data_IF_461725386422
#
_entry.id   IF_461725386422
#
_cell.length_a   1.000
_cell.length_b   1.000
_cell.length_c   1.000
_cell.angle_alpha   90.00
_cell.angle_beta   90.00
_cell.angle_gamma   90.00
#
_symmetry.space_group_name_H-M   'P 1'
#
loop_
_entity.id
_entity.type
_entity.pdbx_description
1 polymer ?
#
# COMPACT_ATOMS: atom_id res chain seq x y z
N UNK A 1 0.90 24.21 14.44
CA UNK A 1 0.75 24.11 13.18
C UNK A 1 1.46 23.28 12.77
N UNK A 2 1.46 22.62 11.75
CA UNK A 2 2.38 21.74 11.13
C UNK A 2 2.55 22.21 9.42
N UNK A 3 3.72 22.71 9.03
CA UNK A 3 3.64 22.85 7.18
C UNK A 3 4.84 22.55 6.85
N UNK A 4 4.69 21.81 5.59
CA UNK A 4 5.99 20.87 4.88
C UNK A 4 5.81 21.83 3.60
N UNK A 5 7.42 22.30 3.26
CA UNK A 5 7.34 22.94 1.66
C UNK A 5 8.68 21.63 1.05
N UNK A 6 8.32 21.69 -0.51
CA UNK A 6 9.60 20.76 -0.85
C UNK A 6 10.07 21.40 -2.47
N UNK A 7 11.70 21.16 -2.12
CA UNK A 7 12.71 22.20 -2.73
C UNK A 7 12.89 20.87 -3.74
N UNK A 8 13.20 20.88 -5.10
CA UNK A 8 13.54 20.34 -6.14
C UNK A 8 15.25 20.62 -6.51
N UNK A 9 16.34 20.05 -6.31
CA UNK A 9 17.54 20.16 -7.27
C UNK A 9 17.77 19.56 -8.31
N UNK A 10 18.45 20.04 -9.13
CA UNK A 10 19.28 19.32 -10.18
C UNK A 10 20.07 17.98 -9.61
N UNK A 11 20.86 18.57 -8.59
CA UNK A 11 21.96 17.69 -7.99
C UNK A 11 22.12 17.48 -6.39
N UNK A 12 22.55 16.17 -5.86
CA UNK A 12 22.69 16.22 -4.36
C UNK A 12 23.67 17.37 -4.00
N UNK A 13 22.99 18.36 -2.86
CA UNK A 13 23.85 19.70 -2.57
C UNK A 13 22.61 19.62 -0.88
N UNK A 14 23.29 19.76 -0.18
CA UNK A 14 22.70 19.96 1.32
C UNK A 14 22.97 21.51 1.10
N UNK A 15 21.70 22.42 1.12
CA UNK A 15 21.22 23.43 1.92
C UNK A 15 21.66 23.31 3.25
N UNK A 16 22.50 24.95 3.24
CA UNK A 16 23.11 25.28 4.67
C UNK A 16 21.53 25.50 5.58
N UNK A 17 21.27 25.04 6.32
CA UNK A 17 19.73 24.94 7.55
C UNK A 17 19.75 26.50 8.12
N UNK A 18 18.55 26.90 7.94
CA UNK A 18 18.27 28.48 8.96
C UNK A 18 18.43 28.14 9.80
N UNK A 19 19.41 29.04 10.78
CA UNK A 19 19.67 29.45 12.65
C UNK A 19 18.72 28.65 13.36
N UNK A 20 18.49 28.32 14.28
CA UNK A 20 17.51 27.84 15.02
C UNK A 20 16.14 28.34 15.45
N UNK A 21 15.16 28.59 14.85
CA UNK A 21 13.94 29.71 15.57
C UNK A 21 13.64 29.40 16.80
N UNK A 22 13.39 30.13 17.34
CA UNK A 22 12.88 30.10 19.10
C UNK A 22 11.45 29.43 19.55
N UNK A 23 10.40 29.81 18.30
CA UNK A 23 8.79 29.59 18.87
C UNK A 23 8.45 28.01 17.48
N UNK A 24 9.10 28.02 16.96
CA UNK A 24 9.12 26.47 16.02
C UNK A 24 10.51 25.70 15.62
N UNK A 25 9.95 24.14 15.82
CA UNK A 25 11.06 23.64 15.10
C UNK A 25 10.90 23.34 13.61
N UNK A 26 12.44 22.87 13.28
CA UNK A 26 12.27 23.20 12.00
C UNK A 26 13.31 21.36 11.55
N UNK A 27 12.87 20.81 10.65
CA UNK A 27 13.83 19.68 10.24
C UNK A 27 13.60 19.34 8.46
N UNK A 28 14.53 19.54 8.22
CA UNK A 28 15.39 18.83 6.60
C UNK A 28 16.01 17.65 6.50
N UNK A 29 14.87 17.20 5.55
CA UNK A 29 14.97 15.57 4.57
C UNK A 29 15.15 15.56 4.11
N UNK A 30 16.42 14.99 3.92
CA UNK A 30 16.99 14.93 2.55
C UNK A 30 18.40 14.51 2.59
N UNK A 31 19.10 14.43 1.25
CA UNK A 31 18.61 14.86 0.13
C UNK A 31 17.87 13.30 0.00
N UNK A 32 16.78 13.44 -0.87
CA UNK A 32 16.09 11.97 -1.40
C UNK A 32 15.87 11.70 -2.81
N UNK A 33 16.20 10.85 -3.45
CA UNK A 33 15.73 10.79 -5.26
C UNK A 33 14.54 10.16 -5.44
N UNK A 34 14.35 11.39 -6.21
CA UNK A 34 12.98 10.87 -6.76
C UNK A 34 12.50 10.13 -8.25
N UNK A 35 12.01 9.56 -8.59
CA UNK A 35 11.48 9.56 -9.86
C UNK A 35 10.15 10.07 -10.31
N UNK A 36 10.13 10.49 -11.89
CA UNK A 36 8.71 11.00 -12.11
C UNK A 36 7.43 10.14 -11.30
N UNK A 37 7.43 9.25 -11.42
CA UNK A 37 6.36 8.48 -10.46
C UNK A 37 6.43 8.73 -9.08
N UNK A 38 7.09 9.97 -8.57
CA UNK A 38 6.98 9.94 -7.84
C UNK A 38 6.55 11.72 -7.41
N UNK A 39 6.37 11.76 -8.44
CA UNK A 39 5.78 13.78 -8.66
C UNK A 39 4.63 13.62 -9.37
N UNK A 40 3.78 14.92 -8.72
CA UNK A 40 2.13 15.05 -9.77
C UNK A 40 2.49 15.16 -10.95
N UNK A 41 1.99 14.73 -11.74
CA UNK A 41 2.07 15.45 -13.04
C UNK A 41 2.23 16.51 -13.49
N UNK A 42 1.32 17.04 -12.54
CA UNK A 42 0.98 18.85 -12.40
C UNK A 42 2.16 19.52 -12.27
N UNK A 43 3.29 18.89 -11.29
CA UNK A 43 4.43 19.63 -10.99
C UNK A 43 5.67 18.90 -11.63
N UNK A 44 5.74 18.31 -12.57
CA UNK A 44 6.77 17.90 -13.37
C UNK A 44 7.10 18.88 -14.32
N UNK A 45 5.79 19.56 -14.55
CA UNK A 45 6.64 20.97 -15.74
C UNK A 45 7.50 21.52 -15.18
N UNK A 46 6.48 22.23 -13.65
CA UNK A 46 7.54 23.33 -13.11
C UNK A 46 8.92 22.48 -12.71
N UNK A 47 9.00 21.75 -12.06
CA UNK A 47 10.07 20.75 -11.72
C UNK A 47 11.36 20.72 -12.95
N UNK A 48 10.96 20.32 -13.94
CA UNK A 48 11.58 20.17 -14.99
C UNK A 48 12.33 18.41 -14.90
N UNK A 49 14.10 18.88 -15.34
CA UNK A 49 14.57 17.33 -14.62
C UNK A 49 14.95 17.51 -12.95
N UNK A 50 14.63 18.44 -12.27
CA UNK A 50 15.64 18.54 -11.34
C UNK A 50 14.60 16.98 -10.01
N UNK A 51 15.67 15.89 -9.66
CA UNK A 51 15.08 14.99 -9.29
C UNK A 51 15.81 14.52 -7.94
N UNK A 52 16.44 15.25 -7.03
CA UNK A 52 16.96 15.54 -5.70
C UNK A 52 15.72 16.83 -5.36
N UNK A 53 15.35 15.83 -4.05
CA UNK A 53 14.11 16.28 -3.00
C UNK A 53 14.55 16.54 -1.68
N UNK A 54 14.36 17.69 -0.97
CA UNK A 54 14.56 17.85 0.42
C UNK A 54 13.16 18.12 1.30
N UNK A 55 12.51 18.09 1.35
CA UNK A 55 11.48 18.33 2.41
C UNK A 55 11.73 19.21 3.69
N UNK A 56 11.20 20.15 3.70
CA UNK A 56 11.27 21.06 4.85
C UNK A 56 9.85 21.06 6.07
N UNK A 57 10.35 20.59 6.92
CA UNK A 57 8.92 20.70 8.48
C UNK A 57 8.66 21.51 9.06
N UNK A 58 8.19 22.69 9.24
CA UNK A 58 7.85 23.59 10.71
C UNK A 58 7.27 23.14 11.11
N UNK A 59 7.15 23.08 11.92
CA UNK A 59 6.39 23.13 13.72
C UNK A 59 6.11 23.62 14.35
N UNK A 60 5.01 24.23 14.97
CA UNK A 60 4.96 25.01 16.22
C UNK A 60 4.23 26.04 15.62
N UNK A 61 4.47 27.14 16.12
CA UNK A 61 4.04 28.47 15.98
C UNK A 61 5.15 29.67 15.89
N UNK A 62 5.61 29.55 14.31
CA UNK A 62 6.81 30.58 14.14
C UNK A 62 6.32 31.69 14.19
N UNK A 63 7.34 32.70 14.45
CA UNK A 63 7.28 34.20 14.62
C UNK A 63 7.58 34.41 13.18
N UNK A 64 7.02 35.99 13.19
CA UNK A 64 7.10 36.87 11.60
C UNK A 64 8.54 36.52 11.21
N UNK A 65 9.77 36.98 12.69
CA UNK A 65 10.99 36.53 12.25
C UNK A 65 11.33 35.47 12.08
N UNK A 66 10.60 34.44 12.45
CA UNK A 66 11.41 33.30 12.13
C UNK A 66 10.77 33.04 10.89
N UNK A 67 9.92 33.55 9.95
CA UNK A 67 8.70 33.22 8.48
C UNK A 67 9.81 34.02 7.70
N UNK A 68 10.33 35.06 7.94
CA UNK A 68 11.04 36.09 7.16
C UNK A 68 12.66 35.44 7.15
N UNK A 69 13.58 34.98 7.88
CA UNK A 69 14.17 34.07 7.71
C UNK A 69 14.35 32.89 7.23
N UNK A 70 12.84 32.22 7.59
CA UNK A 70 12.75 30.86 6.43
C UNK A 70 12.50 31.55 4.82
N UNK A 71 12.05 32.14 4.72
CA UNK A 71 12.03 33.30 2.97
C UNK A 71 13.45 33.46 2.90
N UNK A 72 14.18 33.96 3.28
CA UNK A 72 15.35 34.45 2.85
C UNK A 72 16.50 33.69 2.60
N UNK A 73 16.08 32.21 3.67
CA UNK A 73 16.92 30.92 3.49
C UNK A 73 16.10 30.24 1.80
N UNK A 74 15.39 30.05 1.56
CA UNK A 74 14.70 29.46 0.89
C UNK A 74 15.27 30.01 -0.90
N UNK A 75 15.08 31.58 -0.60
CA UNK A 75 15.54 32.77 -1.81
C UNK A 75 16.66 32.27 -2.42
N UNK A 76 17.66 32.18 -1.02
CA UNK A 76 19.36 31.86 -1.15
C UNK A 76 19.72 30.44 -1.73
N UNK A 77 18.66 29.39 -1.09
CA UNK A 77 18.96 28.34 -1.82
C UNK A 77 18.52 28.36 -3.16
N UNK A 78 17.28 29.00 -3.85
CA UNK A 78 16.87 28.60 -5.13
C UNK A 78 17.73 29.05 -5.87
N UNK A 79 18.48 30.66 -5.34
CA UNK A 79 19.46 31.21 -6.06
C UNK A 79 20.81 30.18 -6.89
N UNK A 80 21.09 29.84 -5.49
CA UNK A 80 22.47 29.22 -5.41
C UNK A 80 22.58 27.71 -5.92
N UNK A 81 21.55 27.04 -6.01
CA UNK A 81 21.43 25.72 -6.63
C UNK A 81 20.77 25.63 -7.77
N UNK A 82 19.73 26.56 -8.33
CA UNK A 82 18.85 26.90 -9.47
C UNK A 82 17.59 25.81 -8.83
N UNK A 83 17.18 25.60 -7.76
CA UNK A 83 16.13 24.75 -7.27
C UNK A 83 14.85 25.50 -7.81
N UNK A 84 14.01 24.51 -7.00
CA UNK A 84 12.44 24.48 -7.28
C UNK A 84 11.59 24.70 -5.92
N UNK A 85 10.88 25.57 -5.19
CA UNK A 85 10.61 25.28 -4.16
C UNK A 85 8.70 25.53 -4.37
N UNK A 86 8.75 24.06 -3.87
CA UNK A 86 6.92 24.26 -4.23
C UNK A 86 6.17 24.12 -2.34
N UNK A 87 4.95 24.83 -2.60
CA UNK A 87 4.12 24.77 -0.94
C UNK A 87 3.28 23.93 -1.44
N UNK A 88 3.11 22.55 -0.95
CA UNK A 88 2.13 20.97 -1.23
C UNK A 88 0.61 21.34 -0.73
N UNK A 89 0.71 22.46 0.27
CA UNK A 89 -1.00 23.26 1.04
C UNK A 89 -1.35 23.89 -0.25
N UNK A 90 -0.72 25.11 -0.91
CA UNK A 90 -1.21 26.22 -1.88
C UNK A 90 -0.83 25.65 -2.67
N UNK A 91 -0.39 24.72 -3.32
CA UNK A 91 0.46 25.06 -4.41
C UNK A 91 0.89 26.08 -5.17
N UNK A 92 1.57 26.52 -4.41
CA UNK A 92 2.17 27.85 -4.88
C UNK A 92 3.83 27.34 -5.33
N UNK A 93 4.33 27.78 -6.07
CA UNK A 93 5.93 27.46 -6.17
C UNK A 93 6.59 28.59 -7.00
N UNK A 94 7.96 28.46 -6.61
CA UNK A 94 8.79 29.54 -6.70
C UNK A 94 10.58 29.14 -7.24
N UNK A 95 10.85 29.18 -7.78
CA UNK A 95 12.05 29.63 -8.93
C UNK A 95 12.92 30.79 -8.55
N UNK A 96 14.65 30.83 -8.24
CA UNK A 96 14.96 32.69 -8.56
C UNK A 96 14.73 33.62 -9.69
N UNK A 97 13.87 33.03 -10.57
CA UNK A 97 13.56 34.08 -11.40
C UNK A 97 11.89 34.24 -11.99
N UNK A 98 11.21 33.04 -11.11
CA UNK A 98 10.16 33.01 -11.76
C UNK A 98 9.21 32.40 -10.27
N UNK A 99 7.77 32.79 -10.12
CA UNK A 99 6.72 32.43 -9.13
C UNK A 99 5.29 32.02 -9.95
N UNK A 100 4.34 31.23 -9.70
CA UNK A 100 3.57 31.06 -9.65
C UNK A 100 2.59 29.66 -8.45
N UNK A 101 1.49 29.58 -9.13
CA UNK A 101 0.58 28.56 -8.33
C UNK A 101 0.21 27.22 -9.47
N UNK A 102 0.14 26.51 -8.93
CA UNK A 102 -0.14 24.97 -9.72
C UNK A 102 -1.85 25.00 -9.39
N UNK A 103 -2.35 25.85 -8.98
CA UNK A 103 -3.98 25.66 -8.42
C UNK A 103 -4.71 26.04 -9.82
N UNK A 104 -5.29 24.68 -10.54
CA UNK A 104 -5.68 24.72 -11.61
C UNK A 104 -5.50 23.17 -12.40
N UNK A 105 -4.58 21.78 -11.71
CA UNK A 105 -5.13 20.29 -11.77
C UNK A 105 -6.74 20.43 -11.35
N UNK A 106 -7.42 19.80 -11.98
CA UNK A 106 -8.47 19.62 -11.27
C UNK A 106 -8.44 18.46 -10.32
N UNK A 107 -9.26 18.25 -9.33
CA UNK A 107 -8.71 17.10 -7.77
C UNK A 107 -8.85 16.09 -8.59
N UNK A 108 -7.11 15.42 -8.44
CA UNK A 108 -7.17 14.12 -9.51
C UNK A 108 -8.39 13.85 -8.93
N UNK A 109 -8.79 12.86 -10.10
CA UNK A 109 -9.72 12.08 -10.02
C UNK A 109 -8.96 11.10 -9.64
N UNK A 110 -9.59 10.48 -8.39
CA UNK A 110 -9.09 9.74 -7.06
C UNK A 110 -9.19 8.26 -8.08
N UNK A 111 -8.11 7.79 -9.28
CA UNK A 111 -8.46 6.53 -9.75
C UNK A 111 -9.05 5.70 -9.10
N UNK A 112 -10.00 4.68 -9.44
CA UNK A 112 -10.99 3.55 -8.99
C UNK A 112 -10.01 2.38 -9.34
N UNK A 113 -8.81 2.20 -8.21
CA UNK A 113 -7.88 1.13 -8.08
C UNK A 113 -8.31 -0.31 -7.64
N UNK A 114 -8.07 -1.09 -8.50
CA UNK A 114 -8.72 -2.41 -8.55
C UNK A 114 -7.84 -2.99 -7.15
N UNK A 115 -8.04 -4.12 -7.07
CA UNK A 115 -7.28 -4.99 -6.07
C UNK A 115 -6.69 -6.47 -6.75
N UNK A 116 -5.45 -6.92 -6.34
CA UNK A 116 -5.28 -8.26 -5.79
C UNK A 116 -4.52 -8.44 -4.31
N UNK A 117 -5.47 -9.30 -3.74
CA UNK A 117 -5.40 -9.57 -2.14
C UNK A 117 -5.53 -10.62 -1.59
N UNK A 118 -4.34 -11.05 -1.09
CA UNK A 118 -4.38 -12.59 -0.18
C UNK A 118 -4.05 -12.33 1.40
N UNK A 119 -4.99 -13.38 2.15
CA UNK A 119 -5.03 -13.45 3.50
C UNK A 119 -5.00 -14.73 4.18
N UNK A 120 -4.03 -14.86 4.58
CA UNK A 120 -3.80 -16.49 5.39
C UNK A 120 -3.36 -16.35 6.87
N UNK A 121 -3.69 -17.11 7.89
CA UNK A 121 -2.90 -17.67 9.37
C UNK A 121 -1.55 -17.77 9.37
N UNK A 122 -1.07 -18.38 8.64
CA UNK A 122 -0.15 -19.01 8.84
C UNK A 122 1.41 -17.99 8.58
N UNK A 123 1.58 -17.19 9.16
CA UNK A 123 2.30 -15.68 9.40
C UNK A 123 3.32 -15.68 9.74
N UNK A 124 4.03 -17.33 10.42
CA UNK A 124 5.61 -16.98 10.81
C UNK A 124 5.73 -18.34 9.45
N UNK A 125 5.38 -19.01 9.20
CA UNK A 125 5.42 -20.30 7.88
C UNK A 125 6.06 -19.00 6.97
N UNK A 126 5.09 -17.61 6.03
CA UNK A 126 4.94 -17.22 5.43
C UNK A 126 6.27 -16.17 5.60
N UNK A 127 6.87 -15.54 7.04
CA UNK A 127 8.05 -15.04 7.35
C UNK A 127 8.93 -15.56 7.15
N UNK A 128 9.06 -17.21 7.44
CA UNK A 128 10.53 -17.67 7.05
C UNK A 128 11.16 -17.68 5.25
N UNK A 129 9.78 -17.94 4.83
CA UNK A 129 10.40 -18.86 3.51
C UNK A 129 8.90 -18.04 2.72
N UNK A 130 7.80 -18.35 2.80
CA UNK A 130 6.86 -17.88 2.02
C UNK A 130 6.82 -16.20 1.07
N UNK A 131 7.37 -15.51 1.57
CA UNK A 131 7.99 -14.09 1.08
C UNK A 131 8.91 -14.37 0.24
N UNK A 132 9.32 -15.26 0.24
CA UNK A 132 10.80 -15.44 -1.20
C UNK A 132 9.93 -16.30 -2.03
N UNK A 133 9.45 -17.25 -1.59
CA UNK A 133 8.28 -17.88 -2.54
C UNK A 133 7.59 -17.42 -3.57
N UNK A 134 6.81 -16.34 -2.73
CA UNK A 134 5.85 -15.41 -3.37
C UNK A 134 6.20 -14.60 -4.31
N UNK A 135 7.52 -13.75 -4.21
CA UNK A 135 8.70 -13.52 -5.07
C UNK A 135 9.05 -13.94 -6.76
N UNK A 136 9.53 -15.47 -6.18
CA UNK A 136 9.81 -16.00 -7.24
C UNK A 136 8.65 -16.13 -8.40
N UNK A 137 7.43 -16.52 -7.65
CA UNK A 137 6.38 -16.34 -8.12
C UNK A 137 5.97 -15.17 -8.93
N UNK A 138 5.93 -14.47 -8.22
CA UNK A 138 5.71 -13.02 -9.54
C UNK A 138 6.99 -12.78 -10.31
N UNK A 139 8.04 -13.31 -10.28
CA UNK A 139 8.62 -13.05 -11.18
C UNK A 139 8.99 -13.86 -11.99
N UNK A 140 8.10 -15.00 -11.69
CA UNK A 140 7.80 -15.90 -12.92
C UNK A 140 6.34 -16.04 -14.10
N UNK A 141 5.81 -15.20 -13.33
CA UNK A 141 4.08 -14.97 -13.32
C UNK A 141 3.63 -14.21 -13.95
N UNK A 142 4.07 -13.24 -13.29
CA UNK A 142 3.74 -11.62 -13.26
C UNK A 142 5.20 -10.46 -13.12
N UNK A 143 6.24 -10.75 -13.89
CA UNK A 143 7.25 -9.81 -13.39
C UNK A 143 7.04 -8.41 -13.75
N UNK A 144 5.82 -7.81 -14.07
CA UNK A 144 5.40 -6.45 -14.23
C UNK A 144 4.84 -6.09 -12.78
N UNK A 145 4.08 -6.98 -12.16
CA UNK A 145 3.75 -6.77 -10.44
C UNK A 145 4.95 -6.57 -9.79
N UNK A 146 6.62 -7.36 -10.25
CA UNK A 146 7.63 -7.65 -9.21
C UNK A 146 7.84 -6.09 -8.50
N UNK A 147 8.12 -5.65 -7.75
CA UNK A 147 8.34 -4.75 -6.76
C UNK A 147 9.76 -4.19 -7.58
N UNK A 148 9.69 -2.37 -7.76
CA UNK A 148 11.19 -2.39 -8.26
C UNK A 148 11.87 -1.08 -7.62
N UNK A 149 11.10 -0.60 -6.58
CA UNK A 149 11.35 0.32 -5.44
C UNK A 149 10.66 -0.02 -4.27
N UNK A 150 11.57 0.12 -3.20
CA UNK A 150 10.73 -0.33 -1.66
C UNK A 150 11.57 0.78 -0.07
N UNK A 151 11.01 0.63 0.45
CA UNK A 151 11.20 1.52 1.42
C UNK A 151 10.43 2.02 2.73
N UNK A 152 10.39 2.59 3.90
CA UNK A 152 9.76 2.63 5.31
C UNK A 152 8.68 4.02 4.56
N UNK A 153 9.01 4.62 3.87
CA UNK A 153 8.52 5.89 3.46
C UNK A 153 8.50 6.25 2.09
N UNK A 154 8.01 7.41 1.87
CA UNK A 154 7.62 7.69 -0.08
C UNK A 154 8.56 9.31 0.63
N UNK A 155 9.63 9.24 -0.46
CA UNK A 155 10.04 8.13 -2.02
C UNK A 155 10.72 7.10 -1.16
N UNK A 156 10.21 6.18 -1.80
CA UNK A 156 11.31 4.76 -1.65
C UNK A 156 12.66 5.19 -1.88
N UNK A 157 13.67 4.99 -0.97
CA UNK A 157 14.92 5.32 -1.52
C UNK A 157 15.60 3.73 -2.40
N UNK A 158 15.38 2.79 -1.57
CA UNK A 158 15.36 1.47 -1.92
C UNK A 158 15.14 0.87 -3.35
N UNK A 159 16.00 0.23 -4.50
CA UNK A 159 15.81 -0.48 -5.44
C UNK A 159 16.05 -1.77 -5.69
N UNK A 160 14.77 -2.38 -6.30
CA UNK A 160 15.27 -4.09 -6.48
C UNK A 160 16.33 -3.99 -7.84
N UNK A 161 17.72 -4.73 -7.81
CA UNK A 161 17.64 -4.75 -8.93
C UNK A 161 18.62 -6.26 -9.83
N UNK A 162 17.85 -6.61 -10.67
CA UNK A 162 18.01 -7.68 -11.31
C UNK A 162 16.74 -8.74 -10.64
N UNK A 163 17.48 -9.81 -10.35
CA UNK A 163 16.81 -10.82 -9.80
C UNK A 163 16.98 -11.43 -8.59
N UNK A 164 17.88 -10.48 -7.58
CA UNK A 164 18.56 -10.75 -6.66
C UNK A 164 17.09 -9.51 -5.52
N UNK A 165 16.48 -11.14 -4.47
CA UNK A 165 15.40 -10.40 -3.42
C UNK A 165 15.89 -10.33 -2.42
N UNK A 166 17.46 -10.52 -2.06
CA UNK A 166 18.12 -10.44 -0.94
C UNK A 166 17.68 -8.84 0.05
N UNK A 167 17.76 -7.70 -0.30
CA UNK A 167 17.70 -6.32 -0.20
C UNK A 167 16.49 -6.35 0.42
N UNK A 168 15.49 -6.61 -0.36
CA UNK A 168 14.06 -6.68 -0.27
C UNK A 168 13.87 -7.76 0.81
N UNK A 169 14.03 -8.34 0.82
CA UNK A 169 13.92 -9.74 1.57
C UNK A 169 14.05 -9.02 2.98
N UNK A 170 15.55 -8.37 3.46
CA UNK A 170 16.07 -7.90 4.19
C UNK A 170 14.87 -7.06 4.95
N UNK A 171 14.78 -6.18 4.13
CA UNK A 171 14.42 -5.05 4.44
C UNK A 171 12.83 -5.24 4.89
N UNK A 172 12.07 -6.19 4.43
CA UNK A 172 10.91 -6.48 4.99
C UNK A 172 10.97 -7.67 6.24
N UNK A 173 11.94 -8.38 6.66
CA UNK A 173 12.59 -9.12 7.73
C UNK A 173 12.40 -8.39 8.84
N UNK A 174 12.82 -6.80 8.74
CA UNK A 174 13.03 -6.00 9.90
C UNK A 174 12.42 -5.03 10.24
N UNK A 175 11.49 -4.81 9.07
CA UNK A 175 9.93 -3.49 9.03
C UNK A 175 8.84 -4.37 8.42
N UNK A 176 8.09 -5.61 8.34
CA UNK A 176 7.38 -6.19 7.39
C UNK A 176 5.87 -5.41 7.34
N UNK A 177 5.14 -4.60 8.31
CA UNK A 177 4.09 -3.71 8.59
C UNK A 177 4.73 -2.22 7.42
N UNK A 178 5.41 -1.67 7.81
CA UNK A 178 6.03 -0.55 7.34
C UNK A 178 6.54 -0.20 6.09
N UNK A 179 7.25 -1.60 5.56
CA UNK A 179 7.63 -1.90 4.28
C UNK A 179 6.77 -1.43 2.97
N UNK A 180 6.82 -0.29 2.12
CA UNK A 180 6.14 0.22 1.44
C UNK A 180 7.10 -0.42 -0.10
N UNK A 181 6.12 -1.20 -0.95
CA UNK A 181 6.49 -1.56 -2.04
C UNK A 181 6.01 -1.18 -3.12
N UNK A 182 6.54 -1.15 -4.67
CA UNK A 182 6.15 -0.39 -5.19
C UNK A 182 6.51 -0.61 -6.91
N UNK A 183 5.35 -1.50 -7.44
CA UNK A 183 5.57 -2.02 -8.85
C UNK A 183 5.17 -1.07 -10.03
N UNK A 184 5.64 -1.40 -11.67
CA UNK A 184 5.72 -0.88 -12.31
C UNK A 184 4.08 -0.67 -12.84
N UNK A 185 3.63 -0.03 -13.30
CA UNK A 185 2.16 0.05 -13.88
C UNK A 185 1.91 -1.19 -15.40
N UNK A 186 1.02 -1.84 -14.80
CA UNK A 186 -0.79 -1.28 -14.71
C UNK A 186 -0.77 -1.86 -12.96
N UNK A 187 0.41 -2.06 -12.58
CA UNK A 187 0.42 -2.89 -10.62
C UNK A 187 0.74 -1.49 -10.14
N UNK A 188 0.65 -1.32 -8.89
CA UNK A 188 0.84 0.07 -8.33
C UNK A 188 1.73 -0.32 -6.72
N UNK A 189 0.93 0.17 -5.49
CA UNK A 189 1.53 -0.40 -4.44
C UNK A 189 1.63 -1.79 -4.30
N UNK A 190 2.40 -2.23 -3.58
CA UNK A 190 2.06 -3.55 -2.60
C UNK A 190 2.61 -3.49 -1.29
N UNK A 191 1.24 -4.14 -0.21
CA UNK A 191 1.40 -3.54 0.97
C UNK A 191 1.51 -5.09 1.38
N UNK A 192 2.09 -5.01 2.50
CA UNK A 192 2.17 -6.09 3.10
C UNK A 192 1.92 -6.14 4.68
N UNK A 193 0.62 -6.70 5.05
CA UNK A 193 0.36 -6.29 6.95
C UNK A 193 0.79 -8.12 7.27
N UNK A 194 1.87 -8.38 8.05
CA UNK A 194 2.06 -9.79 8.36
C UNK A 194 1.90 -9.31 10.23
N UNK A 195 1.22 -9.89 11.02
CA UNK A 195 1.33 -9.74 12.21
C UNK A 195 2.33 -10.78 13.04
N UNK A 196 3.36 -10.49 12.61
CA UNK A 196 4.83 -11.63 13.46
C UNK A 196 4.67 -11.63 14.65
N UNK A 197 5.50 -12.35 15.54
CA UNK A 197 5.94 -12.54 17.13
C UNK A 197 6.97 -11.00 17.67
N UNK A 198 7.72 -10.69 16.18
CA UNK A 198 8.14 -9.76 16.56
C UNK A 198 7.68 -8.47 16.58
N UNK A 199 6.48 -8.19 15.69
CA UNK A 199 5.49 -7.50 15.70
C UNK A 199 4.62 -6.85 17.06
N UNK A 200 4.27 -8.04 17.39
CA UNK A 200 3.52 -8.42 18.47
C UNK A 200 4.11 -8.00 20.05
N UNK A 201 5.47 -8.06 20.07
CA UNK A 201 6.48 -7.62 21.25
C UNK A 201 6.29 -6.11 21.20
N UNK A 202 6.90 -5.44 20.08
CA UNK A 202 6.83 -4.11 19.77
C UNK A 202 5.50 -3.33 20.10
N UNK A 203 4.49 -4.11 20.70
CA UNK A 203 3.18 -3.50 20.70
C UNK A 203 2.86 -3.06 21.99
N UNK A 204 2.42 -1.76 22.89
CA UNK A 204 2.27 -1.88 23.84
C UNK A 204 1.13 -3.03 24.57
N UNK A 205 1.87 -3.58 25.97
CA UNK A 205 0.70 -4.41 26.59
C UNK A 205 -0.56 -4.36 26.69
N UNK A 206 -0.87 -3.02 26.84
CA UNK A 206 -2.32 -2.00 26.86
C UNK A 206 -2.83 -2.26 25.87
N UNK A 207 -2.16 -2.38 24.60
CA UNK A 207 -3.11 -2.26 22.90
C UNK A 207 -3.90 -4.13 23.44
N UNK A 208 -5.50 -3.83 23.67
CA UNK A 208 -5.86 -5.03 23.95
C UNK A 208 -6.56 -5.19 22.46
N UNK A 209 -5.62 -5.64 21.26
CA UNK A 209 -5.69 -6.25 20.06
C UNK A 209 -6.37 -7.73 20.51
N UNK A 210 -7.34 -7.82 19.99
CA UNK A 210 -7.49 -9.59 20.26
C UNK A 210 -6.77 -9.93 19.35
N UNK A 211 -5.61 -10.35 19.25
CA UNK A 211 -4.79 -11.24 18.46
C UNK A 211 -5.24 -12.31 17.46
N UNK A 212 -6.41 -12.72 18.14
CA UNK A 212 -6.91 -14.30 17.55
C UNK A 212 -7.76 -13.36 15.98
N UNK A 213 -7.88 -12.45 15.46
CA UNK A 213 -8.39 -11.91 14.53
C UNK A 213 -7.40 -11.54 13.72
N UNK A 214 -6.43 -11.28 13.96
CA UNK A 214 -5.34 -10.79 13.17
C UNK A 214 -4.70 -11.84 12.14
N UNK A 215 -4.72 -11.28 10.88
CA UNK A 215 -4.40 -12.52 9.69
C UNK A 215 -2.68 -11.79 8.92
N UNK A 216 -2.27 -12.57 8.22
CA UNK A 216 -1.40 -12.16 7.22
C UNK A 216 -1.91 -11.60 6.22
N UNK A 217 -1.55 -10.36 5.23
CA UNK A 217 -2.05 -9.63 4.47
C UNK A 217 -1.63 -9.21 3.19
N UNK A 218 -1.37 -9.82 2.16
CA UNK A 218 -0.53 -8.96 0.75
C UNK A 218 -1.57 -8.32 0.03
N UNK A 219 -1.59 -6.90 -0.51
CA UNK A 219 -2.51 -6.91 -1.46
C UNK A 219 -1.79 -5.86 -2.47
N UNK A 220 -1.87 -5.79 -3.68
CA UNK A 220 -2.03 -5.22 -4.97
C UNK A 220 -2.57 -4.16 -4.76
N UNK A 221 -2.05 -2.58 -5.30
CA UNK A 221 -3.17 -2.07 -6.19
C UNK A 221 -3.01 -2.14 -7.40
N UNK A 222 -3.86 -1.85 -7.96
CA UNK A 222 -4.41 -2.33 -9.53
C UNK A 222 -5.07 -1.34 -10.44
N UNK A 223 -4.50 -1.34 -11.31
CA UNK A 223 -4.76 0.34 -12.52
C UNK A 223 -5.77 -0.49 -13.41
N UNK A 224 -6.40 0.29 -13.82
CA UNK A 224 -7.96 -0.28 -14.35
C UNK A 224 -7.53 -0.78 -15.56
N UNK A 225 -6.42 -0.21 -16.65
CA UNK A 225 -5.42 -1.03 -17.54
C UNK A 225 -5.31 -2.40 -17.62
N UNK A 226 -4.52 -2.62 -16.47
CA UNK A 226 -5.12 -3.98 -16.68
C UNK A 226 -5.85 -5.35 -16.98
N UNK A 227 -7.02 -4.78 -16.27
CA UNK A 227 -8.71 -5.44 -16.92
C UNK A 227 -9.02 -5.54 -18.17
N UNK A 228 -8.29 -4.70 -19.52
CA UNK A 228 -8.05 -4.39 -20.55
C UNK A 228 -7.06 -4.94 -21.44
N UNK A 229 -6.50 -6.04 -20.89
CA UNK A 229 -4.90 -6.54 -21.48
C UNK A 229 -5.60 -8.23 -21.18
N UNK A 230 -5.67 -8.60 -22.03
CA UNK A 230 -6.57 -10.16 -21.98
C UNK A 230 -5.31 -10.83 -21.38
N UNK A 231 -4.08 -10.93 -21.91
CA UNK A 231 -2.86 -12.01 -21.81
C UNK A 231 -2.52 -11.69 -19.52
N UNK A 232 -1.87 -10.07 -19.98
CA UNK A 232 -2.11 -9.73 -18.34
C UNK A 232 -2.72 -10.27 -17.28
N UNK A 233 -4.00 -10.24 -17.53
CA UNK A 233 -5.31 -10.18 -16.30
C UNK A 233 -5.42 -11.98 -16.55
N UNK A 234 -4.80 -12.56 -17.32
CA UNK A 234 -4.75 -14.22 -17.34
C UNK A 234 -3.89 -14.88 -16.48
N UNK A 235 -2.18 -13.86 -16.69
CA UNK A 235 -1.33 -14.42 -15.96
C UNK A 235 -1.34 -13.78 -14.69
N UNK A 236 -2.09 -12.54 -14.71
CA UNK A 236 -2.70 -11.96 -12.96
C UNK A 236 -3.67 -13.48 -12.27
N UNK A 237 -4.94 -13.82 -13.06
CA UNK A 237 -5.48 -14.95 -12.09
C UNK A 237 -4.35 -16.13 -12.35
N UNK A 238 -3.48 -16.62 -12.77
CA UNK A 238 -2.76 -18.05 -12.53
C UNK A 238 -1.74 -17.27 -12.05
N UNK A 239 -1.72 -16.51 -11.12
CA UNK A 239 -0.42 -15.21 -10.06
C UNK A 239 -1.73 -15.95 -9.03
N UNK A 240 -2.87 -15.39 -8.96
CA UNK A 240 -3.98 -15.45 -7.86
C UNK A 240 -3.98 -16.77 -7.41
N UNK A 241 -4.19 -17.85 -8.19
CA UNK A 241 -3.78 -19.20 -7.92
C UNK A 241 -2.54 -19.84 -7.20
N UNK A 242 -1.70 -19.34 -7.65
CA UNK A 242 -0.21 -19.84 -7.29
C UNK A 242 0.12 -19.20 -5.98
N UNK A 243 -0.13 -17.91 -5.76
CA UNK A 243 0.01 -17.09 -4.44
C UNK A 243 -0.71 -17.82 -3.06
N UNK A 244 -1.97 -17.89 -3.73
CA UNK A 244 -3.01 -18.34 -2.98
C UNK A 244 -2.94 -19.90 -2.23
N UNK A 245 -1.77 -20.72 -3.08
CA UNK A 245 -0.79 -21.46 -2.71
C UNK A 245 0.19 -21.63 -1.54
N UNK A 246 1.11 -20.53 -2.31
CA UNK A 246 2.53 -20.37 -1.44
C UNK A 246 2.07 -19.64 0.14
N UNK A 247 1.00 -18.75 0.04
CA UNK A 247 0.25 -18.12 1.36
C UNK A 247 -0.32 -19.35 1.95
N UNK A 248 -0.58 -20.43 1.66
CA UNK A 248 -1.80 -20.90 2.00
C UNK A 248 -3.08 -20.38 2.50
N UNK A 249 -3.44 -19.67 1.63
CA UNK A 249 -4.29 -18.35 1.79
C UNK A 249 -5.97 -19.57 2.03
N UNK A 250 -6.99 -18.79 3.30
CA UNK A 250 -7.68 -18.97 3.04
C UNK A 250 -9.19 -17.80 2.20
N UNK A 251 -8.37 -17.05 2.09
CA UNK A 251 -9.40 -16.01 0.76
C UNK A 251 -8.48 -15.60 0.34
N UNK A 252 -8.38 -15.12 -1.26
CA UNK A 252 -7.20 -14.58 -2.22
C UNK A 252 -8.73 -13.57 -2.97
N UNK A 253 -8.12 -12.40 -3.87
CA UNK A 253 -9.16 -12.30 -4.61
C UNK A 253 -8.94 -10.83 -5.85
N UNK A 254 -9.41 -11.52 -6.87
CA UNK A 254 -8.92 -10.13 -7.70
C UNK A 254 -10.29 -9.16 -7.96
N UNK A 255 -10.25 -7.60 -8.17
CA UNK A 255 -11.19 -6.85 -8.09
C UNK A 255 -11.14 -5.92 -9.05
N UNK A 256 -11.46 -5.07 -9.59
CA UNK A 256 -11.28 -3.78 -10.24
C UNK A 256 -11.88 -2.42 -9.39
N UNK A 257 -12.05 -2.69 -8.08
CA UNK A 257 -11.78 -1.92 -6.92
C UNK A 257 -11.25 -2.32 -6.08
N UNK A 258 -11.10 -1.27 -4.81
CA UNK A 258 -10.12 -1.64 -4.08
C UNK A 258 -11.24 -2.35 -3.09
N UNK A 259 -10.55 -3.58 -2.49
CA UNK A 259 -11.03 -4.68 -1.49
C UNK A 259 -11.92 -4.25 -0.21
N UNK A 260 -13.13 -4.38 0.02
CA UNK A 260 -13.18 -4.03 1.02
C UNK A 260 -12.87 -4.22 2.53
N UNK A 261 -12.33 -5.47 2.35
CA UNK A 261 -10.93 -6.02 3.55
C UNK A 261 -10.34 -5.13 3.61
N UNK A 262 -9.66 -4.10 4.28
CA UNK A 262 -8.83 -2.69 3.85
C UNK A 262 -7.65 -3.33 5.75
N UNK A 263 -8.28 -4.12 5.74
CA UNK A 263 -7.04 -4.42 7.39
C UNK A 263 -6.70 -5.84 7.55
N UNK A 264 -5.49 -6.25 8.21
CA UNK A 264 -5.36 -7.37 9.03
C UNK A 264 -6.01 -8.08 10.09
N UNK A 265 -7.42 -6.99 9.84
CA UNK A 265 -8.36 -7.52 10.89
C UNK A 265 -9.69 -8.59 10.22
N UNK A 266 -9.26 -9.97 9.77
CA UNK A 266 -10.47 -10.30 9.30
C UNK A 266 -11.42 -10.33 10.02
N UNK A 267 -12.45 -10.06 9.03
CA UNK A 267 -13.98 -9.34 9.43
C UNK A 267 -15.32 -11.02 9.14
N UNK A 268 -14.38 -11.05 7.79
CA UNK A 268 -15.51 -11.87 6.79
C UNK A 268 -15.26 -11.36 5.75
N UNK A 269 -16.15 -12.36 4.54
CA UNK A 269 -15.57 -12.15 2.90
C UNK A 269 -16.25 -11.28 2.16
N UNK A 270 -15.51 -10.00 1.78
CA UNK A 270 -16.07 -8.86 1.33
C UNK A 270 -17.02 -9.24 0.19
N UNK A 271 -18.17 -8.53 0.12
CA UNK A 271 -19.13 -8.72 -0.90
C UNK A 271 -18.79 -7.89 -2.14
N UNK A 272 -19.45 -8.74 -2.83
CA UNK A 272 -19.52 -7.73 -4.69
C UNK A 272 -18.57 -8.31 -5.42
N UNK A 273 -18.47 -7.99 -6.66
CA UNK A 273 -17.93 -8.71 -7.85
C UNK A 273 -16.38 -8.94 -7.64
N UNK A 274 -16.00 -10.03 -7.89
CA UNK A 274 -14.66 -9.75 -8.11
C UNK A 274 -14.77 -10.77 -10.01
N UNK A 275 -13.16 -10.57 -10.47
CA UNK A 275 -12.47 -11.69 -11.32
C UNK A 275 -12.45 -12.40 -11.08
N UNK A 276 -12.12 -13.12 -9.76
CA UNK A 276 -11.57 -14.39 -9.40
C UNK A 276 -11.36 -14.49 -8.13
N UNK A 277 -11.69 -15.19 -7.51
CA UNK A 277 -11.36 -15.62 -5.57
C UNK A 277 -10.85 -17.27 -5.80
N UNK A 278 -9.91 -17.56 -4.32
CA UNK A 278 -9.78 -18.69 -4.10
C UNK A 278 -10.07 -19.12 -2.67
N UNK A 279 -10.60 -19.68 -2.17
CA UNK A 279 -11.13 -20.33 -0.89
C UNK A 279 -11.17 -21.03 -0.73
N UNK A 280 -10.51 -21.42 0.68
CA UNK A 280 -9.07 -22.08 1.28
C UNK A 280 -10.50 -22.97 2.50
N UNK A 281 -9.59 -24.07 2.91
CA UNK A 281 -10.43 -24.51 3.63
C UNK A 281 -11.48 -23.76 4.98
N UNK A 282 -10.81 -23.28 5.93
CA UNK A 282 -11.90 -22.54 6.95
C UNK A 282 -13.51 -22.45 6.33
N UNK A 283 -13.48 -21.88 4.90
CA UNK A 283 -14.57 -21.27 3.87
C UNK A 283 -15.16 -22.56 3.50
N UNK A 284 -14.45 -23.33 2.52
CA UNK A 284 -15.04 -24.44 1.99
C UNK A 284 -16.16 -25.35 2.43
N UNK A 285 -16.03 -25.69 3.24
CA UNK A 285 -16.76 -26.36 4.47
C UNK A 285 -18.35 -25.33 4.84
N UNK A 286 -17.84 -24.10 5.38
CA UNK A 286 -19.37 -23.25 5.86
C UNK A 286 -19.72 -22.95 3.99
N UNK A 287 -19.36 -22.62 3.16
CA UNK A 287 -20.07 -22.24 1.98
C UNK A 287 -20.91 -23.47 1.13
N UNK A 288 -21.52 -23.93 1.53
CA UNK A 288 -22.56 -24.82 0.57
C UNK A 288 -22.42 -24.56 -0.84
N UNK A 289 -22.36 -25.77 -1.35
CA UNK A 289 -22.19 -25.65 -2.74
C UNK A 289 -20.97 -25.22 -3.58
N UNK A 290 -20.10 -24.51 -2.96
CA UNK A 290 -19.01 -24.18 -3.34
C UNK A 290 -18.07 -25.20 -4.51
N UNK A 291 -17.68 -25.84 -3.63
CA UNK A 291 -17.40 -27.62 -4.56
C UNK A 291 -17.44 -27.41 -6.00
N UNK A 292 -18.70 -27.51 -5.87
CA UNK A 292 -19.77 -27.21 -7.23
C UNK A 292 -19.73 -26.49 -8.43
N UNK A 293 -19.67 -25.36 -7.25
CA UNK A 293 -19.77 -23.62 -8.08
C UNK A 293 -18.16 -23.80 -9.02
N UNK A 294 -17.08 -23.96 -8.24
CA UNK A 294 -15.35 -23.74 -8.45
C UNK A 294 -15.05 -24.62 -9.40
N UNK A 295 -13.14 -24.74 -9.57
CA UNK A 295 -12.26 -25.98 -9.58
C UNK A 295 -11.71 -26.32 -8.07
N UNK A 296 -11.50 -27.27 -8.12
CA UNK A 296 -10.75 -27.71 -6.77
C UNK A 296 -9.44 -27.39 -6.96
N UNK A 297 -8.52 -27.35 -5.71
CA UNK A 297 -7.24 -27.11 -6.45
C UNK A 297 -6.60 -28.56 -5.20
N UNK A 298 -5.56 -28.97 -5.68
CA UNK A 298 -4.67 -30.25 -5.10
C UNK A 298 -4.74 -29.60 -3.81
N UNK A 299 -4.60 -28.76 -3.08
CA UNK A 299 -4.78 -28.16 -1.50
C UNK A 299 -6.06 -28.14 -1.27
N UNK A 300 -6.66 -28.72 -1.76
CA UNK A 300 -8.48 -28.52 -0.73
C UNK A 300 -9.11 -27.41 -1.08
N UNK A 301 -8.31 -25.95 -1.52
CA UNK A 301 -8.98 -24.27 -1.91
C UNK A 301 -9.86 -25.10 -2.96
N UNK A 302 -10.91 -24.09 -3.29
CA UNK A 302 -11.46 -23.77 -4.82
C UNK A 302 -11.37 -22.66 -5.24
N UNK A 303 -11.08 -22.88 -6.34
CA UNK A 303 -11.14 -21.27 -7.47
C UNK A 303 -12.57 -21.33 -8.19
N UNK A 304 -12.76 -19.78 -7.91
CA UNK A 304 -13.68 -19.30 -8.26
C UNK A 304 -13.54 -18.39 -9.58
N UNK A 305 -13.75 -18.21 -11.12
CA UNK A 305 -13.46 -17.61 -11.47
C UNK A 305 -14.70 -17.23 -12.73
N UNK A 306 -14.87 -16.01 -13.09
CA UNK A 306 -16.31 -15.34 -14.06
C UNK A 306 -15.48 -15.74 -15.30
N UNK A 307 -14.71 -16.38 -16.10
CA UNK A 307 -14.05 -16.66 -17.23
C UNK A 307 -13.89 -18.10 -17.68
N UNK A 308 -13.79 -18.47 -16.23
CA UNK A 308 -13.87 -20.08 -16.79
C UNK A 308 -14.72 -21.22 -16.89
N UNK A 309 -15.76 -20.86 -15.44
CA UNK A 309 -16.94 -21.95 -15.65
C UNK A 309 -17.96 -21.21 -16.72
N UNK A 310 -17.75 -19.93 -17.29
CA UNK A 310 -19.41 -20.27 -18.18
C UNK A 310 -20.28 -19.40 -17.06
N UNK A 311 -20.25 -19.65 -15.77
CA UNK A 311 -20.91 -19.48 -14.32
C UNK A 311 -21.22 -18.09 -13.59
N UNK A 312 -22.13 -18.18 -13.46
CA UNK A 312 -22.04 -16.56 -12.63
C UNK A 312 -21.35 -17.05 -11.18
N UNK A 313 -20.49 -16.35 -10.77
CA UNK A 313 -20.09 -16.86 -9.66
C UNK A 313 -20.81 -16.41 -8.52
N UNK A 314 -21.32 -17.33 -7.24
CA UNK A 314 -21.89 -17.70 -6.37
C UNK A 314 -21.93 -16.71 -5.61
N UNK A 315 -23.15 -15.87 -5.23
CA UNK A 315 -23.29 -14.82 -3.95
C UNK A 315 -22.41 -15.58 -2.68
N UNK A 316 -21.54 -14.94 -1.95
CA UNK A 316 -21.05 -14.91 -0.83
C UNK A 316 -22.28 -15.27 0.32
N UNK A 317 -22.70 -16.44 1.33
CA UNK A 317 -23.41 -16.32 1.65
C UNK A 317 -23.54 -15.26 3.07
N UNK A 318 -24.89 -14.65 3.38
CA UNK A 318 -25.29 -13.29 3.99
C UNK A 318 -24.47 -13.43 4.96
N UNK A 319 -24.46 -15.03 6.20
CA UNK A 319 -23.67 -14.88 7.39
C UNK A 319 -22.07 -14.91 7.48
N UNK A 320 -21.18 -14.91 6.02
CA UNK A 320 -20.24 -15.19 6.12
C UNK A 320 -19.55 -13.93 5.32
N UNK A 321 -20.21 -12.99 5.37
CA UNK A 321 -20.08 -11.45 4.76
C UNK A 321 -19.55 -10.90 5.40
N UNK A 322 -18.17 -9.83 5.12
CA UNK A 322 -18.00 -8.28 5.94
C UNK A 322 -19.08 -7.92 6.52
N UNK A 323 -19.67 -7.18 7.82
CA UNK A 323 -20.32 -7.06 7.39
C UNK A 323 -20.49 -5.38 7.19
N UNK A 324 -21.76 -5.16 7.09
CA UNK A 324 -21.53 -3.48 6.22
C UNK A 324 -21.13 -2.88 7.85
N UNK A 325 -20.44 -2.06 7.79
CA UNK A 325 -20.08 -0.88 8.87
C UNK A 325 -20.43 0.39 8.52
N UNK A 326 -21.76 0.78 8.91
CA UNK A 326 -22.05 2.18 9.24
C UNK A 326 -21.35 2.59 10.50
N UNK A 327 -20.12 3.14 10.26
CA UNK A 327 -19.86 4.21 11.28
C UNK A 327 -20.77 5.34 11.49
N UNK A 328 -22.02 5.40 12.69
CA UNK A 328 -22.98 6.32 12.85
C UNK A 328 -22.04 6.97 14.24
N UNK A 329 -21.79 7.88 14.48
CA UNK A 329 -21.24 8.68 15.26
C UNK A 329 -21.62 8.01 16.31
N UNK A 330 -21.87 7.14 16.91
CA UNK A 330 -22.63 7.21 18.84
C UNK A 330 -22.44 5.73 19.17
N UNK A 331 -23.24 4.70 18.65
CA UNK A 331 -23.25 3.54 19.29
C UNK A 331 -22.30 2.11 18.05
N UNK A 332 -20.90 2.00 18.55
CA UNK A 332 -20.58 0.86 17.86
C UNK A 332 -20.68 -0.42 18.42
N UNK A 333 -21.87 -1.19 18.06
CA UNK A 333 -22.06 -2.16 19.41
C UNK A 333 -22.62 -3.43 18.23
N UNK A 334 -22.57 -3.30 16.97
CA UNK A 334 -22.61 -4.72 16.13
C UNK A 334 -21.24 -5.48 16.26
N UNK A 335 -21.30 -6.45 16.21
CA UNK A 335 -19.97 -7.64 16.04
C UNK A 335 -19.39 -6.77 14.99
N UNK A 336 -18.24 -6.49 15.02
CA UNK A 336 -18.10 -5.86 13.19
C UNK A 336 -17.30 -6.85 12.42
N UNK A 337 -18.20 -8.33 12.88
CA UNK A 337 -17.52 -9.49 12.09
C UNK A 337 -18.73 -10.46 11.74
N UNK A 338 -18.72 -10.95 10.75
CA UNK A 338 -19.48 -12.03 10.14
C UNK A 338 -20.03 -12.88 10.87
N UNK A 339 -21.65 -13.30 11.13
CA UNK A 339 -22.37 -13.85 11.46
C UNK A 339 -21.76 -15.15 12.27
N UNK A 340 -21.01 -15.91 10.67
CA UNK A 340 -20.33 -17.27 11.27
C UNK A 340 -19.23 -17.11 10.68
N UNK A 341 -17.77 -17.23 12.06
CA UNK A 341 -16.27 -16.88 11.33
C UNK A 341 -15.69 -17.89 11.82
N UNK A 342 -15.27 -18.53 10.82
CA UNK A 342 -14.55 -19.23 10.95
C UNK A 342 -13.37 -20.05 11.89
N UNK A 343 -12.91 -18.56 12.24
CA UNK A 343 -11.81 -19.00 13.15
C UNK A 343 -12.37 -18.50 14.62
N UNK A 344 -13.15 -19.46 15.40
CA UNK A 344 -13.43 -19.29 16.20
C UNK A 344 -12.67 -20.58 17.07
N UNK A 345 -11.65 -20.29 17.44
CA UNK A 345 -10.53 -20.76 18.66
C UNK A 345 -11.25 -20.65 19.74
N UNK A 346 -11.19 -22.19 20.05
CA UNK A 346 -12.66 -22.40 21.64
C UNK A 346 -11.10 -21.29 22.51
N UNK A 347 -12.21 -20.22 23.45
CA UNK A 347 -11.62 -19.68 24.30
C UNK A 347 -11.19 -20.92 25.44
N UNK A 348 -9.97 -21.34 25.50
CA UNK A 348 -9.34 -21.91 26.83
C UNK A 348 -9.80 -21.29 27.82
N UNK A 349 -10.63 -21.17 28.60
CA UNK A 349 -11.29 -20.68 29.65
C UNK A 349 -9.90 -20.81 30.86
#
# INVERSE_FOLDING_TARGET
MSQTYDIYLAKPAEPDPPLAFWYAHFTVDGPLVVEDEDISDSWLEVIGSRRVLWTVTVEGSPSDDDLDELDDWIVSTLSQHKAVFIDPQSGAWRTAHRSGSLLGAAPEVEETLGSLAFFFEDVEGFENDGMRSFLSALQRLLPEALPRRFGPTEPMQSRLEGEDFESLLKAWLEEPQFLIMKAKAPFGYLFSSVPTESMKRSWHSEHFLRTSNLVGRLEFQIRPRLFELPALLQSTLNFLVEGAGITNAFYAELRRVKCPAHSWFWRGLPPGPVEGCVVGAPYVDLWSGLPEAGTQLTNGQVLLQKRMTGRPMPAVPDELQLPSIKIDGSKCRQSGFAQVYPFQRQSSG
#
